data_IF_500100833094
#
_entry.id   IF_500100833094
#
_cell.length_a   1.000
_cell.length_b   1.000
_cell.length_c   1.000
_cell.angle_alpha   90.00
_cell.angle_beta   90.00
_cell.angle_gamma   90.00
#
_symmetry.space_group_name_H-M   'P 1'
#
loop_
_entity.id
_entity.type
_entity.pdbx_description
1 polymer ?
#
# COMPACT_ATOMS: atom_id res chain seq x y z
N UNK A 1 -11.58 -5.18 -1.43
CA UNK A 1 -11.21 -4.77 -0.14
C UNK A 1 -9.95 -6.13 -0.52
N UNK A 2 -9.04 -4.95 0.36
CA UNK A 2 -7.53 -6.18 0.33
C UNK A 2 -7.15 -6.07 1.82
N UNK A 3 -7.34 -7.50 2.44
CA UNK A 3 -7.28 -7.33 3.92
C UNK A 3 -5.52 -8.11 3.73
N UNK A 4 -4.27 -7.35 4.27
CA UNK A 4 -2.76 -8.02 4.19
C UNK A 4 -3.15 -9.08 5.75
N UNK A 5 -2.43 -10.06 5.57
CA UNK A 5 -2.00 -11.05 6.62
C UNK A 5 -1.11 -10.68 7.47
N UNK A 6 -1.31 -11.02 8.75
CA UNK A 6 -0.44 -10.95 9.60
C UNK A 6 1.53 -11.70 9.33
N UNK A 7 1.29 -12.78 8.20
CA UNK A 7 2.38 -13.08 7.75
C UNK A 7 2.76 -12.50 6.72
N UNK A 8 2.49 -11.49 5.96
CA UNK A 8 3.16 -10.77 4.97
C UNK A 8 3.80 -9.94 5.66
N UNK A 9 3.46 -9.67 7.11
CA UNK A 9 5.36 -8.43 7.76
C UNK A 9 5.23 -9.02 8.57
N UNK A 10 5.26 -10.27 8.58
CA UNK A 10 5.80 -11.17 10.13
C UNK A 10 7.25 -11.49 9.72
N UNK A 11 8.43 -10.41 10.50
CA UNK A 11 10.18 -10.79 10.32
C UNK A 11 9.87 -12.54 10.33
N UNK A 12 9.75 -13.37 11.23
CA UNK A 12 10.23 -14.78 10.94
C UNK A 12 9.65 -15.41 9.59
N UNK A 13 8.81 -14.43 8.51
CA UNK A 13 8.40 -15.14 7.60
C UNK A 13 9.15 -14.43 6.45
N UNK A 14 10.19 -13.34 6.33
CA UNK A 14 10.68 -12.64 5.85
C UNK A 14 11.07 -13.38 4.62
N UNK A 15 11.73 -14.46 5.03
CA UNK A 15 12.17 -15.38 3.80
C UNK A 15 11.26 -15.92 2.90
N UNK A 16 10.17 -16.00 3.34
CA UNK A 16 9.17 -17.00 2.22
C UNK A 16 8.88 -15.67 1.70
N UNK A 17 8.36 -14.21 2.06
CA UNK A 17 7.88 -13.77 1.34
C UNK A 17 8.83 -13.20 0.56
N UNK A 18 10.23 -13.23 1.01
CA UNK A 18 11.17 -12.35 -0.45
C UNK A 18 11.22 -13.78 -0.99
N UNK A 19 11.29 -14.37 -1.62
CA UNK A 19 11.21 -16.11 -2.14
C UNK A 19 9.92 -16.07 -2.74
N UNK A 20 9.25 -16.04 -2.65
CA UNK A 20 8.01 -15.80 -3.40
C UNK A 20 7.51 -14.08 -4.27
N UNK A 21 7.87 -13.01 -3.53
CA UNK A 21 7.74 -12.20 -4.59
C UNK A 21 9.11 -11.95 -5.63
N UNK A 22 10.09 -12.86 -5.39
CA UNK A 22 11.41 -12.87 -5.94
C UNK A 22 10.88 -13.79 -7.46
N UNK A 23 9.67 -14.85 -7.34
CA UNK A 23 9.05 -15.79 -8.38
C UNK A 23 8.21 -15.38 -8.81
N UNK A 24 7.56 -14.22 -8.03
CA UNK A 24 6.16 -13.44 -8.98
C UNK A 24 7.29 -12.52 -9.51
N UNK A 25 8.23 -11.90 -9.36
CA UNK A 25 9.26 -10.71 -10.50
C UNK A 25 9.72 -11.74 -11.67
N UNK A 26 10.28 -12.87 -11.33
CA UNK A 26 10.64 -13.77 -12.41
C UNK A 26 9.96 -14.45 -13.45
N UNK A 27 8.66 -14.73 -12.72
CA UNK A 27 7.58 -15.37 -13.55
C UNK A 27 6.70 -14.69 -14.48
N UNK A 28 6.40 -13.29 -14.03
CA UNK A 28 5.04 -12.91 -13.90
C UNK A 28 5.48 -11.35 -14.38
N UNK A 29 6.78 -11.21 -14.35
CA UNK A 29 7.77 -9.71 -14.52
C UNK A 29 6.67 -8.34 -13.65
N UNK A 30 6.38 -8.95 -12.45
CA UNK A 30 5.62 -8.15 -11.59
C UNK A 30 6.62 -7.51 -10.52
N UNK A 31 6.79 -6.43 -10.48
CA UNK A 31 7.71 -5.81 -9.60
C UNK A 31 9.11 -5.73 -9.74
N UNK A 32 9.97 -5.26 -9.26
CA UNK A 32 11.55 -5.00 -9.81
C UNK A 32 12.36 -5.80 -9.16
N UNK A 33 13.26 -6.59 -9.29
CA UNK A 33 14.08 -7.34 -8.98
C UNK A 33 15.14 -6.92 -7.85
N UNK A 34 15.26 -5.94 -8.12
CA UNK A 34 16.51 -4.95 -7.68
C UNK A 34 15.64 -4.41 -6.41
N UNK A 35 14.89 -4.56 -5.92
CA UNK A 35 14.23 -3.89 -5.09
C UNK A 35 14.62 -4.69 -3.30
N UNK A 36 14.20 -4.18 -2.36
CA UNK A 36 14.09 -4.58 -1.28
C UNK A 36 13.11 -5.54 -0.83
N UNK A 37 12.83 -6.41 -0.26
CA UNK A 37 11.95 -7.36 -0.06
C UNK A 37 10.66 -7.04 0.09
N UNK A 38 10.49 -6.29 0.84
CA UNK A 38 8.83 -5.86 1.26
C UNK A 38 8.70 -4.76 0.33
N UNK A 39 9.59 -3.74 -0.08
CA UNK A 39 9.36 -2.76 -1.66
C UNK A 39 9.16 -3.92 -2.91
N UNK A 40 9.92 -4.41 -2.89
CA UNK A 40 9.47 -5.24 -4.35
C UNK A 40 7.77 -6.13 -4.12
N UNK A 41 7.82 -6.61 -2.54
CA UNK A 41 6.32 -7.22 -2.55
C UNK A 41 5.23 -6.04 -2.39
N UNK A 42 5.57 -5.13 -1.98
CA UNK A 42 4.78 -3.59 -1.91
C UNK A 42 4.70 -3.58 -4.01
N UNK A 43 5.88 -3.44 -4.56
CA UNK A 43 5.20 -3.37 -6.19
C UNK A 43 4.58 -4.49 -6.46
N UNK A 44 4.82 -5.90 -6.20
CA UNK A 44 3.78 -7.10 -6.84
C UNK A 44 2.25 -6.67 -6.59
N UNK A 45 1.96 -6.49 -5.22
CA UNK A 45 0.75 -6.38 -4.54
C UNK A 45 0.05 -5.03 -5.71
N UNK A 46 0.80 -4.08 -5.68
CA UNK A 46 -0.10 -2.67 -6.61
C UNK A 46 0.35 -3.35 -8.25
N UNK A 47 1.08 -3.40 -8.76
CA UNK A 47 1.23 -4.02 -10.20
C UNK A 47 -0.04 -5.30 -10.14
N UNK A 48 -0.16 -6.01 -9.19
CA UNK A 48 -1.36 -6.95 -9.26
C UNK A 48 -2.78 -6.04 -8.92
N UNK A 49 -3.27 -5.25 -7.87
CA UNK A 49 -4.00 -5.37 -7.93
C UNK A 49 -4.45 -3.62 -8.17
N UNK A 50 -3.06 -2.62 -8.29
CA UNK A 50 -3.39 -1.13 -8.39
C UNK A 50 -2.41 -1.09 -9.59
N UNK A 51 -2.90 0.51 -10.38
CA UNK A 51 -1.49 0.96 -11.24
C UNK A 51 -2.20 1.32 -12.54
N UNK A 52 -1.24 2.58 -12.89
CA UNK A 52 -1.85 3.08 -14.23
C UNK A 52 -1.32 2.34 -15.68
N UNK A 53 -0.59 1.29 -15.83
CA UNK A 53 -0.79 0.71 -17.03
C UNK A 53 -1.84 0.01 -17.77
N UNK A 54 -2.71 0.54 -18.26
CA UNK A 54 -3.97 -0.56 -18.26
C UNK A 54 -3.66 -2.00 -18.74
N UNK A 55 -4.26 -2.59 -17.71
CA UNK A 55 -4.93 -3.44 -18.34
C UNK A 55 -6.68 -2.52 -18.29
N UNK A 56 -7.43 -2.53 -19.21
CA UNK A 56 -9.23 -2.42 -18.84
C UNK A 56 -9.47 -3.69 -18.04
N UNK A 57 -9.04 -4.81 -17.83
CA UNK A 57 -9.44 -5.65 -16.52
C UNK A 57 -8.13 -6.69 -15.93
N UNK A 58 -8.48 -7.47 -15.32
CA UNK A 58 -7.58 -8.17 -14.30
C UNK A 58 -7.24 -8.77 -15.34
N UNK A 59 -5.69 -9.09 -15.90
CA UNK A 59 -4.72 -9.71 -16.55
C UNK A 59 -4.33 -11.06 -16.19
N UNK A 60 -3.65 -11.53 -17.17
CA UNK A 60 -3.58 -13.13 -16.70
C UNK A 60 -2.06 -13.35 -15.83
N UNK A 61 -1.33 -12.58 -16.07
CA UNK A 61 -0.15 -12.59 -14.73
C UNK A 61 -0.85 -11.95 -13.10
N UNK A 62 -1.60 -10.68 -13.36
CA UNK A 62 -2.39 -10.32 -11.92
C UNK A 62 -3.14 -11.22 -11.43
N UNK A 63 -4.23 -12.12 -12.36
CA UNK A 63 -4.44 -13.44 -11.74
C UNK A 63 -3.72 -14.59 -11.18
N UNK A 64 -2.62 -14.80 -11.90
CA UNK A 64 -1.33 -15.72 -11.72
C UNK A 64 -0.79 -14.87 -10.04
N UNK A 65 -0.71 -14.35 -10.07
CA UNK A 65 0.13 -13.62 -8.63
C UNK A 65 -0.92 -12.92 -7.19
N UNK A 66 -2.42 -12.70 -8.00
CA UNK A 66 -3.49 -12.85 -6.98
C UNK A 66 -3.24 -14.21 -6.19
N UNK A 67 -3.51 -15.17 -7.02
CA UNK A 67 -3.59 -16.55 -6.54
C UNK A 67 -2.51 -17.14 -5.44
N UNK A 68 -1.14 -16.40 -6.25
CA UNK A 68 0.09 -17.24 -5.17
C UNK A 68 0.01 -16.19 -4.09
N UNK A 69 -0.43 -14.92 -3.72
CA UNK A 69 -0.25 -14.08 -2.86
C UNK A 69 -1.32 -15.32 -1.80
N UNK A 70 -3.17 -15.36 -2.66
CA UNK A 70 -3.97 -16.02 -1.60
C UNK A 70 -3.29 -17.58 -1.01
N UNK A 71 -2.57 -17.92 -1.55
CA UNK A 71 -2.37 -19.39 -1.23
C UNK A 71 -1.06 -18.96 -0.76
N UNK A 72 -0.84 -18.17 -0.64
CA UNK A 72 0.32 -18.48 0.40
C UNK A 72 0.06 -17.75 1.72
N UNK A 73 -1.36 -17.59 2.17
CA UNK A 73 -1.83 -16.50 3.07
C UNK A 73 -1.16 -15.87 3.52
N UNK A 74 -0.88 -15.07 2.32
CA UNK A 74 -0.43 -13.39 2.45
C UNK A 74 -1.08 -12.22 2.69
N UNK A 75 -2.28 -12.54 1.86
CA UNK A 75 -3.25 -12.17 1.99
C UNK A 75 -4.83 -12.31 1.72
N UNK A 76 -5.85 -11.56 1.85
CA UNK A 76 -7.78 -11.75 1.87
C UNK A 76 -8.31 -11.08 1.12
N UNK A 77 -9.06 -11.54 0.16
CA UNK A 77 -9.92 -10.65 -1.09
C UNK A 77 -11.08 -10.80 -0.27
N UNK A 78 -11.62 -9.22 -0.22
CA UNK A 78 -13.32 -9.50 -0.38
C UNK A 78 -13.95 -9.10 -1.73
N UNK A 79 -14.92 -9.84 -2.07
CA UNK A 79 -14.99 -9.51 -3.75
C UNK A 79 -14.27 -10.69 -4.39
N UNK A 80 -14.42 -10.35 -6.14
CA UNK A 80 -13.56 -10.19 -7.35
C UNK A 80 -12.96 -8.93 -7.59
N UNK A 81 -11.90 -8.85 -7.82
CA UNK A 81 -11.07 -7.89 -8.14
C UNK A 81 -11.70 -7.86 -9.75
N UNK A 82 -12.31 -6.93 -10.06
CA UNK A 82 -12.69 -6.47 -11.88
C UNK A 82 -11.53 -5.75 -12.47
N UNK A 83 -11.11 -5.08 -12.44
CA UNK A 83 -9.90 -4.74 -12.50
C UNK A 83 -8.33 -3.83 -11.35
N UNK A 84 -7.74 -3.68 -12.00
CA UNK A 84 -6.74 -2.31 -11.48
C UNK A 84 -7.19 -0.95 -10.91
N UNK A 85 -6.86 -1.18 -9.25
CA UNK A 85 -7.19 0.05 -8.53
C UNK A 85 -6.22 1.58 -9.18
N UNK A 86 -7.46 2.85 -9.69
CA UNK A 86 -5.91 3.63 -9.78
C UNK A 86 -5.50 4.40 -8.52
N UNK A 87 -6.74 4.16 -7.65
CA UNK A 87 -6.66 4.67 -6.41
C UNK A 87 -6.21 4.14 -5.23
N UNK A 88 -5.06 3.93 -4.25
CA UNK A 88 -5.04 3.21 -3.41
C UNK A 88 -5.26 3.38 -1.71
N UNK A 89 -6.29 3.07 -1.05
CA UNK A 89 -6.57 3.43 0.26
C UNK A 89 -5.41 2.30 1.37
N UNK A 90 -4.43 2.42 2.04
CA UNK A 90 -3.76 1.42 3.31
C UNK A 90 -4.84 2.29 4.21
N UNK A 91 -4.81 1.44 4.96
CA UNK A 91 -5.52 1.79 6.37
C UNK A 91 -4.58 0.22 7.12
N UNK A 92 -3.74 0.96 8.11
CA UNK A 92 -2.87 0.86 9.31
C UNK A 92 -4.02 0.56 10.11
N UNK A 93 -3.50 -1.11 10.58
CA UNK A 93 -4.18 -1.43 11.76
C UNK A 93 -3.28 -1.28 12.78
N UNK A 94 -2.78 -1.89 14.20
CA UNK A 94 -2.46 -2.03 15.56
C UNK A 94 -0.96 -1.50 14.49
N UNK A 95 0.06 -0.83 15.58
CA UNK A 95 1.34 -0.58 15.18
C UNK A 95 2.23 -2.03 14.82
N UNK A 96 3.11 -2.09 13.75
CA UNK A 96 3.91 -3.09 13.54
C UNK A 96 4.85 -3.50 14.56
N UNK A 97 5.16 -4.41 14.60
CA UNK A 97 6.86 -4.78 15.05
C UNK A 97 8.19 -4.99 14.21
N UNK A 98 7.77 -4.37 12.98
CA UNK A 98 8.62 -4.44 11.60
C UNK A 98 8.00 -3.13 11.02
N UNK A 99 8.52 -1.72 11.37
CA UNK A 99 8.24 -0.91 10.77
C UNK A 99 8.54 -0.96 9.46
N UNK A 100 10.22 -1.17 9.29
CA UNK A 100 10.69 -1.26 8.22
C UNK A 100 9.87 -2.00 6.98
N UNK A 101 9.04 -3.07 7.31
CA UNK A 101 8.45 -3.84 6.63
C UNK A 101 7.15 -3.14 6.22
N UNK A 102 6.85 -2.65 6.65
CA UNK A 102 5.41 -1.33 6.59
C UNK A 102 5.78 -0.38 5.90
N UNK A 103 7.17 0.37 5.81
CA UNK A 103 7.59 1.29 5.14
C UNK A 103 8.30 1.06 3.17
N UNK A 104 8.99 -0.09 3.19
CA UNK A 104 9.04 -1.06 2.06
C UNK A 104 7.79 -1.16 1.70
N UNK A 105 6.69 -1.59 2.11
CA UNK A 105 5.19 -1.97 1.52
C UNK A 105 4.51 -1.00 0.66
N UNK A 106 5.09 0.01 1.82
CA UNK A 106 3.84 1.37 1.20
C UNK A 106 4.78 2.34 0.34
N UNK A 107 6.38 1.74 0.19
CA UNK A 107 7.36 2.86 -0.61
C UNK A 107 6.57 2.25 -2.53
N UNK A 108 6.85 0.38 -2.38
CA UNK A 108 6.44 0.01 -3.04
C UNK A 108 5.02 0.08 -3.75
N UNK A 109 4.37 -0.70 -3.00
CA UNK A 109 2.56 0.46 -3.53
C UNK A 109 3.03 1.78 -4.49
N UNK A 110 3.36 2.68 -3.88
CA UNK A 110 3.51 3.84 -4.08
C UNK A 110 3.97 4.34 -5.36
N UNK A 111 5.36 3.23 -5.75
CA UNK A 111 5.63 3.16 -7.48
C UNK A 111 4.58 2.80 -8.18
N UNK A 112 3.54 1.89 -8.00
CA UNK A 112 2.75 1.56 -8.70
C UNK A 112 1.25 2.53 -9.18
N UNK A 113 0.96 2.74 -7.86
CA UNK A 113 -0.47 3.43 -8.14
C UNK A 113 -0.62 4.89 -7.94
N UNK A 114 -1.76 5.38 -8.84
CA UNK A 114 -1.50 6.49 -9.44
C UNK A 114 -1.96 7.97 -8.34
N UNK A 115 -2.28 7.21 -7.34
CA UNK A 115 -2.49 8.18 -5.77
C UNK A 115 -2.60 7.00 -5.03
N UNK A 116 -1.69 7.63 -3.63
CA UNK A 116 -1.71 6.77 -2.27
C UNK A 116 -1.97 7.59 -1.18
N UNK A 117 -2.77 6.87 -0.42
CA UNK A 117 -2.99 7.53 0.95
C UNK A 117 -2.98 6.35 2.23
N UNK A 118 -2.37 6.53 2.81
CA UNK A 118 -2.17 5.84 4.40
C UNK A 118 -2.83 6.52 5.28
N UNK A 119 -3.61 6.04 6.15
CA UNK A 119 -4.74 6.19 7.07
C UNK A 119 -4.68 5.15 8.26
N UNK A 120 -4.23 6.12 9.57
CA UNK A 120 -4.19 5.42 10.08
C UNK A 120 -4.52 5.34 11.60
N UNK A 121 -4.90 4.61 13.06
CA UNK A 121 -4.94 5.60 14.21
C UNK A 121 -4.57 6.98 14.55
N UNK A 122 -5.09 7.22 15.43
CA UNK A 122 -4.55 8.72 15.95
C UNK A 122 -3.53 8.06 17.10
N UNK A 123 -1.54 8.72 16.65
CA UNK A 123 -0.68 8.17 17.39
C UNK A 123 0.18 7.21 16.81
N UNK A 124 -0.58 6.49 15.95
CA UNK A 124 0.21 5.38 15.23
C UNK A 124 1.49 5.97 14.59
N UNK A 125 2.63 5.08 15.59
CA UNK A 125 3.95 5.65 15.34
C UNK A 125 4.62 4.56 13.57
N UNK A 126 4.01 3.74 13.04
CA UNK A 126 4.57 3.40 11.90
C UNK A 126 3.85 4.75 11.04
N UNK A 127 2.50 5.56 11.04
CA UNK A 127 2.48 6.53 10.13
C UNK A 127 3.03 7.65 10.34
N UNK A 128 3.94 8.10 11.70
CA UNK A 128 4.84 8.87 11.88
C UNK A 128 6.23 8.77 11.47
N UNK A 129 6.58 7.67 11.34
CA UNK A 129 7.91 6.90 10.42
C UNK A 129 7.55 6.96 9.28
N UNK A 130 6.82 6.80 8.57
CA UNK A 130 6.29 6.94 7.06
C UNK A 130 6.27 7.96 6.68
N UNK A 131 5.94 9.37 7.66
CA UNK A 131 6.36 10.74 7.63
C UNK A 131 7.51 11.22 7.75
N UNK A 132 8.28 11.21 8.55
CA UNK A 132 9.32 11.27 8.72
C UNK A 132 10.75 10.77 7.71
N UNK A 133 10.26 9.62 6.55
CA UNK A 133 11.15 9.55 5.32
C UNK A 133 10.57 11.07 4.75
N UNK A 134 11.75 10.81 4.05
CA UNK A 134 12.06 11.83 2.53
C UNK A 134 11.69 11.39 1.14
N UNK A 135 10.46 11.38 1.23
CA UNK A 135 10.12 10.79 -0.14
C UNK A 135 9.09 11.86 -0.88
N UNK A 136 9.21 11.71 -2.74
CA UNK A 136 9.16 12.82 -3.54
C UNK A 136 7.46 13.12 -3.09
N UNK A 137 6.86 12.88 -1.81
CA UNK A 137 5.28 13.69 -1.33
C UNK A 137 4.25 13.10 -2.35
N UNK A 138 4.48 12.00 -2.96
CA UNK A 138 3.47 11.31 -3.69
C UNK A 138 2.29 10.60 -3.21
N UNK A 139 2.75 10.32 -1.91
CA UNK A 139 1.37 9.61 -1.12
C UNK A 139 0.99 10.57 0.22
N UNK A 140 -0.68 10.76 0.37
CA UNK A 140 -0.59 11.51 1.92
C UNK A 140 -0.80 10.53 2.94
N UNK A 141 -1.40 11.38 3.90
CA UNK A 141 -1.40 10.45 4.79
C UNK A 141 -2.50 11.00 5.84
N UNK A 142 -3.61 10.25 6.64
CA UNK A 142 -4.68 10.43 7.17
C UNK A 142 -4.49 9.90 8.80
N UNK A 143 -4.49 10.91 9.85
CA UNK A 143 -4.75 10.34 10.96
C UNK A 143 -6.27 9.93 11.46
N UNK A 144 -6.46 9.31 12.69
CA UNK A 144 -7.56 9.70 13.07
C UNK A 144 -8.82 8.13 12.44
N UNK A 145 -8.29 7.37 11.76
CA UNK A 145 -9.56 6.37 10.87
C UNK A 145 -10.31 5.96 11.97
N UNK A 146 -9.52 5.83 13.01
CA UNK A 146 -10.93 4.93 14.26
C UNK A 146 -11.82 6.14 14.02
N UNK A 147 -12.11 7.93 14.48
CA UNK A 147 -13.37 8.33 14.59
C UNK A 147 -13.54 8.88 13.04
N UNK A 148 -15.03 8.91 13.34
CA UNK A 148 -16.20 9.35 12.13
C UNK A 148 -15.63 10.27 10.89
N UNK A 149 -14.54 11.59 11.90
CA UNK A 149 -13.79 12.87 11.08
C UNK A 149 -12.69 12.18 10.13
N UNK A 150 -11.85 11.03 10.07
CA UNK A 150 -10.98 10.49 9.91
C UNK A 150 -11.36 9.62 8.40
N UNK A 151 -12.84 8.77 9.38
CA UNK A 151 -13.41 7.84 7.59
C UNK A 151 -14.09 8.79 6.95
N UNK A 152 -14.14 10.01 7.23
CA UNK A 152 -14.63 11.10 6.13
C UNK A 152 -13.61 11.93 5.49
N UNK A 153 -12.15 11.59 6.08
CA UNK A 153 -11.51 12.64 5.19
C UNK A 153 -10.41 11.20 4.55
N UNK A 154 -10.41 10.14 5.13
CA UNK A 154 -9.61 9.08 4.03
C UNK A 154 -9.76 9.23 2.58
N UNK A 155 -11.30 8.65 2.18
CA UNK A 155 -11.71 9.30 0.90
C UNK A 155 -11.65 10.57 0.20
N UNK A 156 -12.14 11.36 1.21
CA UNK A 156 -11.84 12.88 0.25
C UNK A 156 -10.57 13.12 -0.41
N UNK A 157 -9.51 12.59 1.16
CA UNK A 157 -8.51 13.48 0.47
C UNK A 157 -7.57 12.02 -0.39
N UNK A 158 -8.26 10.61 -0.89
CA UNK A 158 -8.25 9.74 -1.74
C UNK A 158 -8.31 10.07 -2.69
N UNK A 159 -9.36 10.99 -2.71
CA UNK A 159 -9.82 11.70 -4.34
C UNK A 159 -9.41 12.96 -5.21
N UNK A 160 -8.76 13.77 -4.03
CA UNK A 160 -7.93 14.30 -4.20
C UNK A 160 -6.60 14.04 -4.48
N UNK A 161 -5.85 13.01 -4.31
CA UNK A 161 -4.56 12.42 -4.91
C UNK A 161 -4.72 12.11 -6.38
N UNK A 162 -6.15 12.55 -7.09
CA UNK A 162 -6.03 12.27 -8.47
C UNK A 162 -5.71 13.64 -8.96
N UNK A 163 -5.42 14.82 -8.45
CA UNK A 163 -4.97 16.05 -8.80
C UNK A 163 -4.08 16.88 -8.48
N UNK A 164 -4.17 16.09 -6.95
CA UNK A 164 -2.77 16.72 -6.34
C UNK A 164 -2.28 16.04 -4.94
N UNK A 165 -1.57 15.50 -5.24
CA UNK A 165 -0.48 14.55 -4.59
C UNK A 165 -0.11 14.96 -3.45
N UNK A 166 0.01 14.30 -2.39
CA UNK A 166 0.77 14.31 -0.97
C UNK A 166 0.06 15.73 -0.12
N UNK A 167 0.26 15.22 1.16
CA UNK A 167 -0.22 15.98 2.19
C UNK A 167 -0.22 15.60 3.96
N UNK A 168 -0.45 15.91 4.64
CA UNK A 168 -1.12 15.26 5.71
C UNK A 168 -1.67 15.67 6.82
N UNK A 169 -2.89 14.77 6.93
CA UNK A 169 -3.93 15.65 7.46
C UNK A 169 -4.64 14.85 8.80
N UNK A 170 -5.19 15.50 9.55
CA UNK A 170 -6.24 14.92 10.81
C UNK A 170 -4.97 15.83 11.97
N UNK A 171 -5.00 14.62 12.78
CA UNK A 171 -4.56 15.80 14.31
C UNK A 171 -3.29 15.74 14.38
N UNK A 172 -2.39 14.97 14.03
CA UNK A 172 -1.02 15.69 13.87
C UNK A 172 -0.58 15.62 12.48
N UNK A 173 -1.23 15.36 11.37
CA UNK A 173 -1.15 16.40 10.10
C UNK A 173 -1.71 17.83 10.00
N UNK A 174 -0.83 19.02 10.68
CA UNK A 174 -1.26 19.87 10.65
C UNK A 174 -0.96 20.86 9.15
N UNK A 175 -0.19 19.98 8.03
CA UNK A 175 0.43 20.23 6.62
C UNK A 175 -0.96 20.11 5.57
N UNK A 176 -1.74 19.37 5.63
CA UNK A 176 -2.68 19.35 4.05
C UNK A 176 -3.21 21.33 4.26
N UNK A 177 -3.51 21.66 4.96
CA UNK A 177 -4.05 22.94 4.60
C UNK A 177 -3.36 24.24 3.98
N UNK A 178 -1.96 23.75 4.24
CA UNK A 178 -1.06 24.91 4.05
C UNK A 178 0.01 24.94 3.17
N UNK A 179 -0.01 24.15 2.08
CA UNK A 179 1.02 24.32 0.34
C UNK A 179 0.02 24.91 -0.53
N UNK A 180 0.12 25.60 -0.65
CA UNK A 180 -0.63 26.31 -2.20
C UNK A 180 1.07 27.00 -3.26
#
# INVERSE_FOLDING_TARGET
MLDVRPNLLDPDRKQYVDSLATQLVKQLGRGDADQATYQRMGQVVGETYAGTKPPTEFDQPAKTAAVALLTGDLVTARGRPTGPADLVLVVLGDDSRDTTAVEGLVEGLGATAKGLVVAASTGSEDLETLRANDWPGWFASVDGIETAAGQVAAPLVLARQRTQQGGDFGASGFGGLLKH
#
